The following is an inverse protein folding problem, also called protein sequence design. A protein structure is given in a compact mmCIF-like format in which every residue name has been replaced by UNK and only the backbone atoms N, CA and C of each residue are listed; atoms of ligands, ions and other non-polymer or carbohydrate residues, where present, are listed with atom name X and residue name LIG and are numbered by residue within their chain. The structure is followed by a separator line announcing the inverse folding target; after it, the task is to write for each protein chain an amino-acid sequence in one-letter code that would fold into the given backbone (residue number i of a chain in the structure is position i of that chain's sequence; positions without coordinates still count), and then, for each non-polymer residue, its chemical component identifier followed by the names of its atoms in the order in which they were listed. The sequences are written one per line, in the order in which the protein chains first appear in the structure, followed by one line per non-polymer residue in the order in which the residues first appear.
data_IF_982824699373
#
_entry.id   IF_982824699373
#
_cell.length_a   1.000
_cell.length_b   1.000
_cell.length_c   1.000
_cell.angle_alpha   90.00
_cell.angle_beta   90.00
_cell.angle_gamma   90.00
#
_symmetry.space_group_name_H-M   'P 1'
#
loop_
_entity.id
_entity.type
_entity.pdbx_description
1 polymer ?
#
# COMPACT_ATOMS: atom_id res chain seq x y z
N UNK A 1 -9.41 7.66 35.06
CA UNK A 1 -10.09 7.77 34.22
C UNK A 1 -9.60 8.20 33.24
N UNK A 2 -8.82 7.51 31.88
CA UNK A 2 -8.03 8.13 30.90
C UNK A 2 -8.91 9.49 30.19
N UNK A 3 -8.37 10.57 29.84
CA UNK A 3 -8.65 11.62 29.22
C UNK A 3 -9.20 11.26 28.02
N UNK A 4 -10.90 12.08 27.58
CA UNK A 4 -11.49 11.82 26.56
C UNK A 4 -10.30 13.18 26.03
N UNK A 5 -9.80 13.58 25.00
CA UNK A 5 -8.93 14.03 24.34
C UNK A 5 -9.62 14.06 23.22
N UNK A 6 -10.02 14.89 22.48
CA UNK A 6 -11.71 15.00 21.67
C UNK A 6 -10.76 14.27 20.11
N UNK A 7 -9.52 13.54 20.43
CA UNK A 7 -8.74 13.20 19.68
C UNK A 7 -9.03 11.47 19.33
N UNK A 8 -9.27 10.54 18.74
CA UNK A 8 -9.11 9.21 18.61
C UNK A 8 -7.54 8.44 18.52
N UNK A 9 -7.11 8.49 19.79
CA UNK A 9 -5.55 7.74 19.70
C UNK A 9 -5.50 6.55 19.70
N UNK A 10 -4.54 6.14 18.71
CA UNK A 10 -4.25 4.41 17.81
C UNK A 10 -2.96 4.23 18.75
N UNK A 11 -2.97 3.37 19.53
CA UNK A 11 -1.91 2.92 20.36
C UNK A 11 -0.99 1.88 19.11
N UNK A 12 -1.91 0.99 18.65
CA UNK A 12 -1.10 -0.05 17.93
C UNK A 12 -1.96 -0.18 16.74
N UNK A 13 -1.39 0.33 15.12
CA UNK A 13 -1.84 0.50 14.31
C UNK A 13 -1.82 -0.80 13.22
N UNK A 14 -3.03 -1.47 13.28
CA UNK A 14 -3.45 -2.82 12.41
C UNK A 14 -4.05 -2.61 11.00
N UNK A 15 -3.05 -1.46 10.37
CA UNK A 15 -3.51 -1.70 8.71
C UNK A 15 -2.92 -2.57 8.23
N UNK A 16 -2.76 -3.70 7.56
CA UNK A 16 -2.04 -4.26 6.36
C UNK A 16 -1.58 -3.52 5.36
N UNK A 17 -0.31 -3.22 4.65
CA UNK A 17 -0.05 -2.78 3.91
C UNK A 17 1.21 -3.98 3.21
N UNK A 18 0.52 -3.87 2.04
CA UNK A 18 1.63 -4.32 0.93
C UNK A 18 2.03 -3.50 -0.27
N UNK A 19 3.33 -3.30 -0.41
CA UNK A 19 4.12 -2.58 -1.14
C UNK A 19 3.62 -3.20 -3.09
N UNK A 20 3.55 -2.93 -3.55
CA UNK A 20 3.43 -3.34 -4.98
C UNK A 20 4.62 -3.07 -5.95
N UNK A 21 5.24 -3.74 -6.37
CA UNK A 21 6.44 -3.53 -7.42
C UNK A 21 6.31 -2.43 -8.27
N UNK A 22 6.95 -1.37 -7.66
CA UNK A 22 7.08 0.11 -8.97
C UNK A 22 7.47 -0.55 -10.57
N UNK A 23 7.08 0.50 -11.22
CA UNK A 23 7.46 0.31 -12.83
C UNK A 23 9.11 0.79 -13.20
N UNK A 24 9.63 1.74 -11.96
CA UNK A 24 11.11 1.96 -12.39
C UNK A 24 11.85 1.18 -10.69
N UNK A 25 13.35 1.23 -10.58
CA UNK A 25 13.65 1.26 -9.24
C UNK A 25 14.62 2.50 -8.91
N UNK A 26 14.92 3.39 -9.89
CA UNK A 26 15.47 4.62 -9.58
C UNK A 26 14.48 5.56 -9.48
N UNK A 27 14.30 6.58 -8.36
CA UNK A 27 13.56 7.84 -8.54
C UNK A 27 12.51 7.83 -8.57
N UNK A 28 12.02 6.97 -7.90
CA UNK A 28 10.73 6.51 -7.18
C UNK A 28 9.73 7.62 -6.92
N UNK A 29 9.18 8.56 -7.53
CA UNK A 29 8.33 9.43 -6.51
C UNK A 29 6.89 9.06 -6.15
N UNK A 30 6.28 8.04 -6.84
CA UNK A 30 5.31 7.42 -6.83
C UNK A 30 5.09 6.04 -6.35
N UNK A 31 4.47 5.49 -5.07
CA UNK A 31 4.44 4.39 -4.59
C UNK A 31 3.46 3.66 -5.11
N UNK A 32 2.89 2.66 -5.33
CA UNK A 32 1.76 1.68 -5.54
C UNK A 32 1.53 0.69 -3.80
N UNK A 33 0.60 0.92 -3.30
CA UNK A 33 -0.25 -0.08 -2.09
C UNK A 33 -1.36 -0.74 -2.25
N UNK A 34 -0.95 -1.73 -2.23
CA UNK A 34 -2.18 -2.87 -1.72
C UNK A 34 -2.56 -2.78 -0.03
N UNK A 35 -4.39 -2.43 0.23
CA UNK A 35 -4.58 -2.47 1.85
C UNK A 35 -5.78 -2.69 1.51
N UNK A 36 -6.41 -3.14 3.03
CA UNK A 36 -7.86 -3.09 2.59
C UNK A 36 -8.72 -2.14 2.70
N UNK A 37 -9.92 -2.76 1.81
CA UNK A 37 -11.30 -1.68 1.72
C UNK A 37 -11.74 -0.52 2.66
N UNK A 38 -11.73 -1.12 3.79
CA UNK A 38 -11.81 0.06 4.97
C UNK A 38 -10.79 1.00 4.87
N UNK A 39 -9.75 1.44 4.46
CA UNK A 39 -8.72 2.17 4.87
C UNK A 39 -8.60 3.11 4.26
N UNK A 40 -8.87 4.31 5.54
CA UNK A 40 -8.66 5.73 4.82
C UNK A 40 -7.44 6.24 4.48
N UNK A 41 -7.81 7.48 3.22
CA UNK A 41 -6.54 8.59 3.24
C UNK A 41 -5.51 9.10 3.97
N UNK A 42 -6.29 9.25 5.23
CA UNK A 42 -5.43 9.77 6.18
C UNK A 42 -4.87 8.52 7.44
N UNK A 43 -5.66 7.40 7.51
CA UNK A 43 -5.09 6.46 7.94
C UNK A 43 -3.61 5.79 7.64
N UNK A 44 -3.43 5.74 6.05
CA UNK A 44 -2.36 5.26 5.27
C UNK A 44 -1.27 6.29 5.49
N UNK A 45 -1.95 7.47 5.17
CA UNK A 45 -0.97 8.69 4.73
C UNK A 45 -0.20 8.50 6.42
N UNK A 46 -0.95 8.87 7.18
CA UNK A 46 0.24 8.55 9.30
C UNK A 46 0.60 7.26 9.58
N UNK A 47 0.11 6.12 8.64
CA UNK A 47 0.61 4.74 8.74
C UNK A 47 2.22 5.02 8.29
N UNK A 48 2.54 5.74 6.75
CA UNK A 48 3.15 5.82 6.39
C UNK A 48 4.40 6.63 7.08
N UNK A 49 3.88 7.60 7.70
CA UNK A 49 4.75 8.60 7.85
C UNK A 49 5.37 8.53 9.18
N UNK A 50 4.22 7.47 9.95
CA UNK A 50 4.43 7.38 11.55
C UNK A 50 5.03 6.08 11.97
N UNK A 51 5.07 5.11 10.61
CA UNK A 51 6.13 3.70 10.98
C UNK A 51 6.73 3.44 10.17
N UNK A 52 6.71 4.03 9.13
CA UNK A 52 8.48 4.11 7.93
C UNK A 52 9.15 5.30 8.06
N UNK A 53 8.55 6.81 8.69
CA UNK A 53 9.24 7.65 8.73
C UNK A 53 9.56 8.34 6.92
N UNK A 54 8.35 8.17 5.84
CA UNK A 54 8.49 8.84 4.75
C UNK A 54 7.69 9.91 4.90
N UNK A 55 8.04 11.38 4.08
CA UNK A 55 7.38 12.10 3.79
C UNK A 55 6.51 12.06 3.10
N UNK A 56 5.32 12.42 3.20
CA UNK A 56 4.58 11.97 1.83
C UNK A 56 3.99 13.95 1.69
N UNK A 57 3.56 13.67 -0.26
CA UNK A 57 2.94 14.48 -0.43
C UNK A 57 0.98 14.39 -0.94
N UNK A 58 0.75 13.82 -1.08
CA UNK A 58 -0.68 13.50 -1.64
C UNK A 58 -1.29 11.92 -1.60
N UNK A 59 -2.04 11.04 -1.14
CA UNK A 59 -2.45 9.87 -0.75
C UNK A 59 -3.82 9.87 -2.31
N UNK A 60 -3.35 9.25 -2.85
CA UNK A 60 -4.37 9.03 -4.29
C UNK A 60 -4.92 7.43 -4.21
N UNK A 61 -6.67 7.09 -3.65
CA UNK A 61 -7.18 5.62 -3.64
C UNK A 61 -8.06 5.30 -4.71
N UNK A 62 -7.99 4.04 -4.59
CA UNK A 62 -8.99 3.17 -5.76
C UNK A 62 -9.69 2.24 -4.74
N UNK A 63 -11.08 1.98 -4.98
CA UNK A 63 -11.74 1.09 -4.44
C UNK A 63 -11.69 -0.29 -5.46
N UNK A 64 -10.94 -1.39 -5.15
CA UNK A 64 -10.53 -2.34 -6.54
C UNK A 64 -11.00 -3.58 -6.07
N UNK A 65 -12.10 -3.96 -6.86
CA UNK A 65 -13.02 -5.33 -6.87
C UNK A 65 -12.04 -6.38 -7.98
N UNK A 66 -12.25 -7.59 -6.35
CA UNK A 66 -11.54 -9.09 -6.57
C UNK A 66 -12.05 -9.55 -7.42
N UNK A 67 -10.96 -10.48 -8.68
CA UNK A 67 -10.97 -11.38 -9.72
C UNK A 67 -12.42 -12.13 -9.48
N UNK A 68 -13.53 -12.47 -10.11
CA UNK A 68 -14.61 -12.83 -10.18
C UNK A 68 -14.32 -13.85 -10.90
N UNK A 69 -14.15 -15.61 -10.61
CA UNK A 69 -14.48 -16.07 -11.97
C UNK A 69 -15.71 -17.38 -11.05
N UNK A 70 -16.19 -17.55 -12.64
CA UNK A 70 -17.69 -19.02 -12.78
C UNK A 70 -16.97 -19.93 -12.87
N UNK A 71 -17.09 -21.14 -12.38
CA UNK A 71 -16.35 -22.35 -13.25
C UNK A 71 -17.82 -23.68 -12.36
N UNK A 72 -18.73 -23.66 -13.65
CA UNK A 72 -19.93 -24.42 -13.80
C UNK A 72 -20.73 -23.55 -12.96
N UNK A 73 -21.59 -23.75 -11.41
CA UNK A 73 -22.05 -23.51 -10.94
C UNK A 73 -21.83 -22.29 -10.07
N UNK A 74 -20.90 -22.65 -9.48
CA UNK A 74 -20.05 -22.26 -7.98
C UNK A 74 -19.08 -20.87 -8.72
N UNK A 75 -19.46 -19.80 -7.83
CA UNK A 75 -18.41 -18.89 -8.20
C UNK A 75 -17.51 -18.41 -6.89
N UNK A 76 -16.30 -18.69 -7.49
CA UNK A 76 -15.29 -18.31 -6.82
C UNK A 76 -14.34 -16.91 -6.97
N UNK A 77 -14.63 -16.05 -6.07
CA UNK A 77 -13.87 -14.44 -6.01
C UNK A 77 -12.97 -14.13 -5.03
N UNK A 78 -11.88 -13.61 -5.67
CA UNK A 78 -10.51 -12.62 -4.90
C UNK A 78 -11.13 -11.92 -4.17
N UNK A 79 -10.77 -11.55 -2.76
CA UNK A 79 -10.82 -10.57 -1.66
C UNK A 79 -10.92 -9.16 -2.49
N UNK A 80 -12.03 -8.23 -1.93
CA UNK A 80 -11.87 -6.94 -2.46
C UNK A 80 -10.28 -6.31 -1.78
N UNK A 81 -9.82 -5.25 -2.56
CA UNK A 81 -8.69 -4.24 -1.82
C UNK A 81 -9.09 -3.29 -1.94
N UNK A 82 -8.05 -2.05 -1.18
CA UNK A 82 -7.88 -0.69 -1.51
C UNK A 82 -6.26 -0.76 -2.50
N UNK A 83 -6.01 -0.38 -3.75
CA UNK A 83 -5.16 0.14 -4.14
C UNK A 83 -4.90 2.11 -3.92
N UNK A 84 -3.83 1.88 -3.24
CA UNK A 84 -3.46 3.74 -2.78
C UNK A 84 -2.26 3.66 -3.61
N UNK A 85 -1.88 5.08 -4.41
CA UNK A 85 -1.03 5.48 -4.88
C UNK A 85 -0.36 6.92 -3.94
N UNK A 86 0.97 6.75 -3.54
CA UNK A 86 1.35 7.41 -2.60
C UNK A 86 2.79 8.13 -3.18
N UNK A 87 2.66 9.31 -3.23
CA UNK A 87 3.61 10.64 -3.48
C UNK A 87 4.50 11.05 -2.62
N UNK A 88 5.68 10.44 -2.88
CA UNK A 88 6.80 11.04 -1.74
C UNK A 88 6.92 12.36 -2.01
N UNK A 89 7.71 13.11 -1.40
CA UNK A 89 7.89 14.69 -1.49
C UNK A 89 9.51 14.33 -2.01
N UNK A 90 10.12 13.67 -1.66
CA UNK A 90 11.70 12.74 -1.75
C UNK A 90 11.63 11.57 -2.44
N UNK A 91 11.97 11.57 -3.82
CA UNK A 91 11.80 10.85 -4.48
C UNK A 91 13.01 9.49 -3.76
N UNK A 92 12.44 8.31 -3.95
CA UNK A 92 13.39 7.13 -3.50
C UNK A 92 13.72 6.23 -4.34
N UNK A 93 15.20 5.38 -4.28
CA UNK A 93 15.60 4.92 -5.34
C UNK A 93 15.80 3.16 -4.32
N UNK A 94 15.89 2.64 -5.10
CA UNK A 94 15.65 1.15 -4.32
C UNK A 94 16.70 0.44 -4.94
N UNK A 95 17.82 -0.53 -4.10
CA UNK A 95 18.88 -1.06 -4.91
C UNK A 95 18.62 -2.34 -5.12
N UNK A 96 19.37 -2.79 -6.73
CA UNK A 96 18.77 -3.92 -7.36
C UNK A 96 18.85 -5.36 -6.70
N UNK A 97 20.09 -5.55 -5.59
CA UNK A 97 20.53 -6.13 -4.95
C UNK A 97 19.43 -7.04 -3.54
N UNK A 98 18.02 -5.61 -3.36
CA UNK A 98 17.14 -6.37 -2.12
C UNK A 98 16.53 -7.56 -2.79
N UNK A 99 16.08 -8.70 -2.46
CA UNK A 99 15.99 -10.29 -2.60
C UNK A 99 14.19 -9.33 -2.68
N UNK A 100 13.23 -9.99 -3.76
CA UNK A 100 13.38 -10.98 -4.42
C UNK A 100 13.48 -10.07 -6.10
N UNK A 101 14.06 -8.90 -6.08
CA UNK A 101 13.88 -7.57 -7.03
C UNK A 101 14.66 -8.31 -8.09
N UNK A 102 15.73 -8.90 -8.45
CA UNK A 102 16.65 -9.25 -9.04
C UNK A 102 16.21 -10.75 -9.84
N UNK A 103 15.65 -11.40 -9.31
CA UNK A 103 14.95 -12.74 -9.63
C UNK A 103 13.45 -12.88 -10.44
N UNK A 104 13.17 -11.21 -10.20
CA UNK A 104 11.96 -10.48 -10.95
C UNK A 104 12.57 -10.17 -12.38
N UNK A 105 13.27 -9.65 -12.11
CA UNK A 105 13.83 -9.09 -13.55
C UNK A 105 14.36 -9.79 -14.55
N UNK A 106 15.59 -10.69 -13.76
CA UNK A 106 15.65 -11.95 -14.55
C UNK A 106 14.27 -12.88 -15.11
N UNK A 107 13.76 -12.69 -14.54
CA UNK A 107 12.57 -14.00 -15.31
C UNK A 107 11.75 -13.09 -16.03
N UNK A 108 11.23 -11.76 -16.11
CA UNK A 108 10.88 -10.76 -16.66
C UNK A 108 11.44 -10.43 -18.70
N UNK A 109 13.08 -10.76 -18.18
CA UNK A 109 13.74 -10.82 -19.82
C UNK A 109 13.33 -12.20 -20.63
#
# INVERSE_FOLDING_TARGET
MGSRLGRRVIHFANLPIKLLVPSSLNNIREIALKTIPSASKIEINRAIESLYGFEVEEVRTLNMEGKKKKRGGILFAKLYYKKAYVTLKNPLSISPDLYPIHIIEEECE
#
